data_IF_523627633219
#
_entry.id   IF_523627633219
#
_cell.length_a   1.000
_cell.length_b   1.000
_cell.length_c   1.000
_cell.angle_alpha   90.00
_cell.angle_beta   90.00
_cell.angle_gamma   90.00
#
_symmetry.space_group_name_H-M   'P 1'
#
loop_
_entity.id
_entity.type
_entity.pdbx_description
1 polymer ?
#
# COMPACT_ATOMS: atom_id res chain seq x y z
N UNK A 1 17.31 -10.10 -9.43
CA UNK A 1 16.47 -9.61 -10.07
C UNK A 1 15.76 -10.32 -10.93
N UNK A 2 14.52 -10.84 -11.35
CA UNK A 2 13.84 -11.63 -12.70
C UNK A 2 13.84 -10.92 -13.96
N UNK A 3 14.04 -11.38 -15.27
CA UNK A 3 14.16 -10.45 -16.42
C UNK A 3 12.73 -9.29 -16.38
N UNK A 4 11.57 -9.30 -15.61
CA UNK A 4 10.30 -8.86 -15.96
C UNK A 4 11.14 -7.58 -14.58
N UNK A 5 11.38 -7.63 -13.82
CA UNK A 5 12.12 -6.79 -12.53
C UNK A 5 13.26 -5.68 -13.22
N UNK A 6 14.23 -6.43 -14.46
CA UNK A 6 15.43 -5.83 -14.57
C UNK A 6 14.92 -4.83 -15.72
N UNK A 7 13.83 -5.58 -16.88
CA UNK A 7 13.19 -4.69 -18.04
C UNK A 7 12.43 -3.38 -17.41
N UNK A 8 11.50 -4.09 -16.23
CA UNK A 8 10.99 -3.03 -15.70
C UNK A 8 11.30 -1.53 -15.43
N UNK A 9 12.84 -1.89 -14.57
CA UNK A 9 14.05 -0.70 -13.73
C UNK A 9 14.63 -0.28 -14.43
N UNK A 10 14.88 -0.56 -15.59
CA UNK A 10 15.71 0.15 -16.64
C UNK A 10 14.79 1.16 -17.59
N UNK A 11 13.72 0.25 -18.08
CA UNK A 11 12.61 1.06 -19.04
C UNK A 11 12.47 2.39 -18.04
N UNK A 12 12.23 2.42 -16.60
CA UNK A 12 11.75 3.95 -15.79
C UNK A 12 13.34 4.41 -15.64
N UNK A 13 14.42 3.85 -15.71
CA UNK A 13 15.84 4.61 -15.83
C UNK A 13 15.54 5.58 -17.03
N UNK A 14 15.72 4.88 -18.02
CA UNK A 14 15.58 5.61 -19.43
C UNK A 14 14.46 7.02 -19.34
N UNK A 15 13.12 6.12 -19.14
CA UNK A 15 12.29 7.50 -18.87
C UNK A 15 13.20 8.96 -17.75
N UNK A 16 13.67 8.06 -16.68
CA UNK A 16 14.06 9.31 -15.68
C UNK A 16 15.21 10.18 -16.76
N UNK A 17 16.02 9.39 -17.30
CA UNK A 17 17.11 10.18 -17.96
C UNK A 17 16.97 11.31 -19.25
N UNK A 18 16.06 10.48 -20.27
CA UNK A 18 15.36 11.04 -20.93
C UNK A 18 14.85 11.96 -21.40
N UNK A 19 13.80 12.45 -19.66
CA UNK A 19 12.94 13.77 -19.44
C UNK A 19 14.09 14.03 -18.26
N UNK A 20 14.86 14.08 -18.16
CA UNK A 20 15.57 14.68 -16.94
C UNK A 20 15.09 16.49 -16.89
N UNK A 21 15.10 16.94 -17.99
CA UNK A 21 14.97 18.63 -18.24
C UNK A 21 13.49 18.86 -18.11
N UNK A 22 12.83 18.09 -18.26
CA UNK A 22 11.40 18.31 -18.01
C UNK A 22 11.48 18.91 -16.40
N UNK A 23 10.96 20.28 -15.89
CA UNK A 23 11.30 20.13 -14.43
C UNK A 23 10.23 21.34 -14.54
N UNK A 24 9.99 21.71 -12.77
CA UNK A 24 8.45 22.77 -12.82
C UNK A 24 8.90 22.98 -11.29
N UNK A 25 9.46 24.74 -11.52
CA UNK A 25 9.95 25.26 -10.42
C UNK A 25 11.33 24.24 -9.65
N UNK A 26 12.26 23.70 -10.38
CA UNK A 26 12.79 23.78 -10.45
C UNK A 26 13.06 21.71 -9.86
N UNK A 27 11.94 21.54 -9.88
CA UNK A 27 11.90 20.37 -9.33
C UNK A 27 11.31 19.37 -10.77
N UNK A 28 12.61 18.10 -10.40
CA UNK A 28 12.12 17.20 -11.91
C UNK A 28 10.85 16.12 -12.06
N UNK A 29 10.00 16.49 -12.83
CA UNK A 29 8.81 15.86 -12.89
C UNK A 29 8.56 14.81 -13.16
N UNK A 30 9.92 14.06 -14.08
CA UNK A 30 9.57 12.21 -13.80
C UNK A 30 9.78 11.54 -12.44
N UNK A 31 10.44 12.52 -12.08
CA UNK A 31 10.90 11.44 -10.44
C UNK A 31 9.56 11.41 -9.81
N UNK A 32 8.65 12.67 -9.97
CA UNK A 32 7.10 12.30 -9.04
C UNK A 32 5.88 11.79 -9.82
N UNK A 33 6.28 11.35 -10.99
CA UNK A 33 5.42 10.33 -12.13
C UNK A 33 5.21 9.33 -11.08
N UNK A 34 3.71 9.22 -11.79
CA UNK A 34 3.80 7.51 -11.48
C UNK A 34 3.98 6.51 -12.59
N UNK A 35 5.05 6.07 -12.60
CA UNK A 35 5.50 5.61 -13.67
C UNK A 35 4.72 4.32 -14.30
N UNK A 36 4.03 3.56 -13.97
CA UNK A 36 3.28 2.39 -14.64
C UNK A 36 2.53 3.04 -14.75
N UNK A 37 1.58 4.07 -14.80
CA UNK A 37 0.55 4.19 -15.10
C UNK A 37 0.64 5.21 -16.51
N UNK A 38 2.05 5.46 -16.78
CA UNK A 38 2.45 6.06 -18.60
C UNK A 38 2.13 5.00 -19.55
N UNK A 39 1.97 3.67 -19.18
CA UNK A 39 2.28 2.57 -20.03
C UNK A 39 0.36 1.60 -19.81
N UNK A 40 -0.19 1.90 -18.83
CA UNK A 40 -1.41 1.08 -18.47
C UNK A 40 -2.51 0.41 -19.15
N UNK A 41 -1.82 1.40 -20.78
CA UNK A 41 -3.20 1.08 -22.00
C UNK A 41 -2.01 -0.24 -23.11
N UNK A 42 -0.66 -0.05 -22.94
CA UNK A 42 0.17 -0.58 -23.50
C UNK A 42 0.60 -2.02 -23.33
N UNK A 43 -0.54 -3.30 -23.87
CA UNK A 43 -0.17 -4.46 -23.67
C UNK A 43 0.97 -4.94 -24.30
N UNK A 44 1.06 -4.86 -25.35
CA UNK A 44 2.94 -5.51 -26.02
C UNK A 44 3.70 -4.86 -24.95
N UNK A 45 3.97 -4.00 -24.93
CA UNK A 45 5.61 -3.25 -24.02
C UNK A 45 5.26 -4.57 -22.43
N UNK A 46 4.14 -4.29 -22.11
CA UNK A 46 3.62 -5.10 -20.70
C UNK A 46 3.97 -6.82 -21.05
N UNK A 47 3.47 -7.42 -22.27
CA UNK A 47 4.21 -9.00 -22.38
C UNK A 47 5.60 -9.02 -22.65
N UNK A 48 6.29 -7.96 -23.61
CA UNK A 48 8.12 -7.77 -23.43
C UNK A 48 8.82 -7.33 -22.61
N UNK A 49 8.01 -7.46 -21.49
CA UNK A 49 8.71 -7.04 -20.23
C UNK A 49 9.37 -8.34 -19.43
N UNK A 50 8.46 -9.38 -19.88
CA UNK A 50 8.95 -10.39 -19.49
C UNK A 50 9.88 -11.20 -20.54
N UNK A 51 10.41 -10.64 -21.45
CA UNK A 51 11.21 -10.79 -22.46
C UNK A 51 12.74 -10.93 -22.38
N UNK A 52 13.59 -11.92 -22.80
CA UNK A 52 15.10 -11.20 -22.49
C UNK A 52 15.62 -10.24 -23.40
N UNK A 53 14.84 -10.40 -24.76
CA UNK A 53 14.70 -9.87 -25.94
C UNK A 53 14.55 -8.26 -25.97
N UNK A 54 13.99 -8.04 -24.81
CA UNK A 54 13.45 -6.85 -24.69
C UNK A 54 14.15 -5.55 -23.96
N UNK A 55 15.59 -6.20 -23.75
CA UNK A 55 16.92 -5.41 -22.93
C UNK A 55 17.40 -4.94 -24.00
N UNK A 56 17.37 -5.73 -25.23
CA UNK A 56 18.17 -4.49 -26.15
C UNK A 56 17.65 -3.75 -26.73
N UNK A 57 16.55 -2.98 -26.55
CA UNK A 57 15.79 -1.99 -26.77
C UNK A 57 15.56 -1.08 -26.02
N UNK A 58 16.17 -1.24 -25.33
CA UNK A 58 16.50 -0.16 -23.49
C UNK A 58 17.95 0.44 -23.70
N UNK A 59 18.02 2.22 -23.44
CA UNK A 59 18.94 2.43 -23.51
C UNK A 59 20.05 2.04 -22.03
N UNK A 60 19.52 1.41 -21.07
CA UNK A 60 19.99 1.70 -19.64
C UNK A 60 20.03 -0.05 -19.32
N UNK A 61 20.99 -0.62 -18.18
CA UNK A 61 20.54 -1.84 -18.22
C UNK A 61 20.94 -1.78 -15.84
N UNK A 62 19.57 -1.92 -15.41
CA UNK A 62 18.99 -1.93 -14.09
C UNK A 62 19.50 -3.30 -13.53
N UNK A 63 21.04 -3.79 -12.79
CA UNK A 63 21.43 -4.38 -12.52
C UNK A 63 21.42 -4.96 -10.89
N UNK A 64 20.93 -3.86 -10.41
CA UNK A 64 20.39 -3.65 -8.75
C UNK A 64 19.29 -3.00 -8.70
N UNK A 65 18.49 -2.99 -7.81
CA UNK A 65 17.41 -2.64 -7.28
C UNK A 65 18.25 -1.24 -6.19
N UNK A 66 18.75 -1.60 -5.56
CA UNK A 66 19.54 -0.24 -4.66
C UNK A 66 20.23 0.82 -5.53
N UNK A 67 20.99 0.15 -6.91
CA UNK A 67 21.06 1.72 -7.78
C UNK A 67 19.98 2.83 -8.41
N UNK A 68 18.84 1.89 -8.91
CA UNK A 68 17.49 2.34 -8.83
C UNK A 68 17.27 3.25 -7.21
N UNK A 69 16.98 2.77 -6.13
CA UNK A 69 16.56 3.72 -5.37
C UNK A 69 17.95 4.61 -4.97
N UNK A 70 19.00 4.49 -5.01
CA UNK A 70 20.00 5.53 -4.86
C UNK A 70 19.53 6.77 -5.60
N UNK A 71 19.13 6.79 -6.90
CA UNK A 71 18.77 7.72 -7.39
C UNK A 71 17.49 8.86 -7.15
N UNK A 72 16.52 7.55 -5.97
CA UNK A 72 15.41 8.55 -5.78
C UNK A 72 16.20 9.72 -4.45
N UNK A 73 17.03 8.65 -3.59
CA UNK A 73 17.65 8.98 -1.95
C UNK A 73 18.22 10.50 -2.45
N UNK A 74 19.36 10.43 -3.75
CA UNK A 74 19.90 11.67 -4.04
C UNK A 74 19.11 12.91 -4.82
N UNK A 75 17.97 12.44 -5.41
CA UNK A 75 16.82 13.67 -5.67
C UNK A 75 16.08 14.15 -4.74
N UNK A 76 15.67 13.10 -3.67
CA UNK A 76 15.38 14.01 -2.62
C UNK A 76 16.31 14.44 -1.74
N UNK A 77 17.00 14.19 -1.63
CA UNK A 77 18.32 14.94 -0.79
C UNK A 77 18.80 16.44 -1.42
N UNK A 78 19.16 16.31 -2.50
CA UNK A 78 19.07 17.55 -3.34
C UNK A 78 18.03 19.11 -3.22
N UNK A 79 16.30 18.49 -2.59
CA UNK A 79 15.23 19.14 -2.58
C UNK A 79 15.47 19.30 -0.97
N UNK A 80 16.41 18.50 -0.41
CA UNK A 80 15.97 19.03 1.27
C UNK A 80 16.68 19.77 1.46
N UNK A 81 16.46 21.32 2.19
CA UNK A 81 16.48 22.44 2.71
C UNK A 81 16.57 22.39 4.18
N UNK A 82 17.57 21.91 4.56
CA UNK A 82 18.06 22.34 6.34
C UNK A 82 18.22 23.43 6.91
N UNK A 83 18.32 24.24 5.92
CA UNK A 83 18.90 26.04 6.18
C UNK A 83 17.16 26.66 7.00
N UNK A 84 16.25 25.73 6.38
CA UNK A 84 14.80 26.31 6.55
C UNK A 84 14.56 26.16 7.93
N UNK A 85 14.34 27.04 9.07
CA UNK A 85 14.02 26.52 10.35
C UNK A 85 12.48 26.18 10.33
N UNK A 86 12.57 24.87 10.92
CA UNK A 86 10.89 24.49 11.51
C UNK A 86 10.43 25.49 12.21
N UNK A 87 9.13 25.12 12.40
CA UNK A 87 7.56 25.86 12.84
C UNK A 87 7.40 25.15 14.28
N UNK A 88 7.96 25.99 15.42
CA UNK A 88 8.46 25.42 16.63
C UNK A 88 6.91 25.00 17.20
N UNK A 89 5.60 25.28 16.81
CA UNK A 89 4.32 25.26 17.28
C UNK A 89 3.71 24.67 15.99
N UNK A 90 3.72 23.73 15.42
CA UNK A 90 3.62 23.20 13.81
C UNK A 90 2.59 22.13 14.35
N UNK A 91 1.86 21.75 13.83
CA UNK A 91 0.69 20.91 13.63
C UNK A 91 0.72 19.24 12.85
N UNK A 92 0.39 18.58 13.49
CA UNK A 92 0.65 17.07 12.67
C UNK A 92 -0.97 17.35 11.41
N UNK A 93 0.08 17.28 9.86
CA UNK A 93 -1.22 16.60 8.91
C UNK A 93 -1.08 14.85 8.85
N UNK A 94 -2.46 14.83 8.45
CA UNK A 94 -2.51 13.49 7.86
C UNK A 94 -3.14 13.35 7.07
N UNK A 95 -2.17 13.02 5.85
CA UNK A 95 -2.08 12.79 3.84
C UNK A 95 -2.95 11.48 4.21
N UNK A 96 -4.70 11.61 3.73
CA UNK A 96 -5.15 10.25 3.58
C UNK A 96 -5.48 10.25 2.52
N UNK A 97 -4.43 9.85 1.33
CA UNK A 97 -4.76 9.53 0.18
C UNK A 97 -5.68 8.15 0.20
N UNK A 98 -6.58 8.18 -0.90
CA UNK A 98 -7.22 7.17 -1.32
C UNK A 98 -7.94 6.26 -0.05
N UNK A 99 -7.90 7.02 0.77
CA UNK A 99 -8.15 6.30 2.57
C UNK A 99 -7.77 5.40 3.03
N UNK A 100 -6.17 5.36 2.52
CA UNK A 100 -5.26 4.10 2.56
C UNK A 100 -4.39 4.33 4.57
N UNK A 101 -4.70 5.12 5.07
CA UNK A 101 -4.33 5.71 6.19
C UNK A 101 -5.09 4.66 6.88
N UNK A 102 -6.62 4.42 6.60
CA UNK A 102 -7.36 3.04 7.65
C UNK A 102 -6.59 3.65 9.22
N UNK A 103 -6.81 4.42 9.70
CA UNK A 103 -6.58 4.64 11.33
C UNK A 103 -8.09 5.05 11.45
N UNK A 104 -8.48 3.66 12.61
CA UNK A 104 -9.95 3.60 13.63
C UNK A 104 -10.17 4.72 14.06
N UNK A 105 -11.54 5.54 13.32
CA UNK A 105 -11.90 6.81 14.28
C UNK A 105 -11.74 6.81 15.73
N UNK A 106 -11.96 5.83 16.30
CA UNK A 106 -11.50 5.85 17.67
C UNK A 106 -10.15 5.89 18.08
N UNK A 107 -8.85 5.41 17.80
CA UNK A 107 -7.43 5.40 17.56
C UNK A 107 -7.13 6.69 17.50
N UNK A 108 -7.74 7.50 16.38
CA UNK A 108 -7.34 8.82 15.39
C UNK A 108 -7.82 10.02 17.05
N UNK A 109 -9.10 10.09 17.21
CA UNK A 109 -9.19 10.43 18.32
C UNK A 109 -8.67 10.68 19.38
N UNK A 110 -8.29 9.21 19.88
CA UNK A 110 -7.27 8.78 20.95
C UNK A 110 -5.75 9.74 21.36
N UNK A 111 -5.37 9.42 19.94
CA UNK A 111 -4.06 9.94 19.65
C UNK A 111 -4.24 11.61 19.07
N UNK A 112 -4.78 11.96 18.11
CA UNK A 112 -4.50 13.13 17.04
C UNK A 112 -5.56 14.19 17.89
N UNK A 113 -5.39 15.56 17.74
CA UNK A 113 -6.34 16.59 18.39
C UNK A 113 -6.08 17.61 17.62
N UNK A 114 -7.78 18.05 17.79
CA UNK A 114 -7.72 19.24 16.80
C UNK A 114 -6.66 20.27 16.60
N UNK A 115 -6.33 20.74 17.97
CA UNK A 115 -5.57 21.46 18.62
C UNK A 115 -3.71 21.08 17.64
N UNK A 116 -3.58 20.50 17.67
CA UNK A 116 -2.44 19.52 17.34
C UNK A 116 -2.26 18.69 15.76
N UNK A 117 -3.26 18.49 15.70
CA UNK A 117 -3.41 17.76 14.06
C UNK A 117 -4.54 17.94 13.25
N UNK A 118 -4.71 17.85 12.03
CA UNK A 118 -5.40 17.59 10.76
C UNK A 118 -5.54 16.90 9.74
N UNK A 119 -6.25 16.85 8.99
CA UNK A 119 -6.03 15.99 7.81
C UNK A 119 -5.91 17.22 6.33
N UNK A 120 -5.05 16.24 5.83
CA UNK A 120 -5.17 16.94 4.16
C UNK A 120 -6.30 15.79 3.19
N UNK A 121 -6.20 16.83 2.35
CA UNK A 121 -7.21 15.84 1.32
C UNK A 121 -7.47 16.08 0.21
N UNK A 122 -7.10 15.71 -1.23
CA UNK A 122 -7.06 16.13 -2.46
C UNK A 122 -7.71 17.25 -2.99
N UNK A 123 -9.18 16.94 -2.94
CA UNK A 123 -10.01 17.55 -3.63
C UNK A 123 -11.35 17.59 -2.32
N UNK A 124 -11.90 18.81 -2.36
CA UNK A 124 -13.25 18.76 -1.56
C UNK A 124 -14.42 17.59 -2.19
N UNK A 125 -14.64 17.09 -1.21
CA UNK A 125 -16.29 16.04 -1.60
C UNK A 125 -17.19 16.94 -1.77
N UNK A 126 -18.72 16.87 -1.10
CA UNK A 126 -20.02 17.31 -1.28
C UNK A 126 -20.17 18.38 -0.30
N UNK A 127 -18.99 18.55 0.80
CA UNK A 127 -18.96 19.42 1.69
C UNK A 127 -19.21 20.93 1.15
N UNK A 128 -20.03 22.36 1.25
CA UNK A 128 -19.71 23.37 1.11
C UNK A 128 -18.41 23.96 2.44
N UNK A 129 -18.29 23.51 3.45
CA UNK A 129 -17.57 23.81 4.53
C UNK A 129 -16.29 24.44 4.09
N UNK A 130 -15.93 25.36 4.17
CA UNK A 130 -14.12 26.16 4.08
C UNK A 130 -13.43 25.03 5.02
N UNK A 131 -13.82 24.59 6.39
CA UNK A 131 -13.42 23.61 6.91
C UNK A 131 -13.62 22.55 7.67
N UNK A 132 -14.48 21.61 7.27
CA UNK A 132 -14.89 20.32 7.29
C UNK A 132 -14.60 19.58 8.37
N UNK A 133 -15.32 19.08 9.65
CA UNK A 133 -14.54 18.51 10.67
C UNK A 133 -14.69 16.85 9.91
N UNK A 134 -13.52 16.32 9.99
CA UNK A 134 -13.57 14.67 9.83
C UNK A 134 -14.46 13.97 11.14
N UNK A 135 -15.38 12.96 10.33
CA UNK A 135 -15.93 11.72 11.64
C UNK A 135 -14.72 11.50 13.19
N UNK A 136 -13.57 11.80 12.70
CA UNK A 136 -12.64 11.67 13.85
C UNK A 136 -12.82 12.77 14.73
N UNK A 137 -12.95 14.31 13.99
CA UNK A 137 -13.51 15.18 14.52
C UNK A 137 -12.02 15.95 14.78
N UNK A 138 -11.21 15.97 13.75
CA UNK A 138 -10.32 16.47 12.99
C UNK A 138 -10.39 18.14 11.63
N UNK A 139 -9.90 19.22 11.94
CA UNK A 139 -10.10 19.60 10.66
C UNK A 139 -9.23 19.29 9.39
N UNK A 140 -10.26 19.41 8.00
CA UNK A 140 -9.44 19.00 6.89
C UNK A 140 -9.24 20.24 6.02
N UNK A 141 -8.55 20.11 5.46
CA UNK A 141 -7.54 21.39 4.12
C UNK A 141 -7.45 20.31 2.94
N UNK A 142 -8.05 21.12 1.79
CA UNK A 142 -7.82 20.50 0.44
C UNK A 142 -6.73 21.19 -0.08
N UNK A 143 -6.14 20.46 -1.03
CA UNK A 143 -4.76 20.64 -1.78
C UNK A 143 -5.36 21.64 -2.79
N UNK A 144 -6.34 21.07 -3.19
CA UNK A 144 -7.31 22.07 -4.81
C UNK A 144 -7.35 23.97 -4.05
N UNK A 145 -7.69 24.19 -3.19
CA UNK A 145 -7.84 25.34 -2.51
C UNK A 145 -6.76 26.38 -2.35
N UNK A 146 -5.48 25.63 -2.39
CA UNK A 146 -3.95 26.34 -2.73
C UNK A 146 -3.54 26.20 -4.52
N UNK A 147 -4.81 26.05 -4.93
CA UNK A 147 -3.89 25.74 -6.36
C UNK A 147 -4.45 27.26 -6.91
N UNK A 148 -3.52 27.94 -8.05
CA UNK A 148 -3.39 29.07 -8.79
C UNK A 148 -3.32 28.20 -10.25
N UNK A 149 -3.79 29.18 -11.22
CA UNK A 149 -3.40 28.97 -12.61
C UNK A 149 -1.59 29.18 -13.17
N UNK A 150 -1.49 28.03 -14.08
CA UNK A 150 -0.34 27.84 -14.06
C UNK A 150 -0.52 27.33 -16.12
N UNK A 151 -1.79 27.36 -16.15
CA UNK A 151 -1.74 27.07 -17.90
C UNK A 151 -0.49 27.02 -18.41
N UNK A 152 0.24 28.03 -19.11
CA UNK A 152 1.04 28.39 -19.82
C UNK A 152 2.54 27.97 -19.56
N UNK A 153 2.47 27.68 -18.18
CA UNK A 153 3.77 27.49 -17.74
C UNK A 153 3.40 25.55 -18.07
N UNK A 154 2.06 24.97 -17.94
CA UNK A 154 1.95 23.72 -18.21
C UNK A 154 2.21 23.50 -19.98
N UNK A 155 2.06 24.35 -20.68
CA UNK A 155 1.88 24.57 -22.27
C UNK A 155 3.62 24.66 -22.32
N UNK A 156 4.53 25.34 -22.03
CA UNK A 156 5.63 25.12 -22.53
C UNK A 156 6.41 24.02 -21.85
N UNK A 157 6.12 23.02 -20.63
CA UNK A 157 6.49 22.14 -20.39
C UNK A 157 6.39 20.95 -21.30
N UNK A 158 4.90 21.04 -21.59
CA UNK A 158 4.18 20.12 -22.54
C UNK A 158 5.20 19.90 -23.94
N UNK A 159 5.31 21.12 -24.90
CA UNK A 159 6.42 21.59 -25.99
C UNK A 159 7.49 20.82 -25.69
N UNK A 160 8.10 21.08 -24.50
CA UNK A 160 9.12 20.47 -24.31
C UNK A 160 9.20 19.18 -24.30
N UNK A 161 8.07 18.50 -23.75
CA UNK A 161 7.97 16.83 -23.48
C UNK A 161 8.28 16.45 -24.93
N UNK A 162 6.88 17.19 -25.76
CA UNK A 162 6.78 16.63 -27.39
C UNK A 162 8.22 16.85 -28.19
N UNK A 163 8.82 17.99 -27.68
CA UNK A 163 10.18 17.67 -28.42
C UNK A 163 11.45 16.27 -27.82
N UNK A 164 10.84 16.39 -26.91
CA UNK A 164 12.01 14.94 -26.38
C UNK A 164 11.49 14.08 -26.85
N UNK A 165 10.13 13.64 -27.16
CA UNK A 165 9.93 12.58 -27.68
C UNK A 165 9.85 12.18 -29.34
N UNK A 166 10.29 13.47 -29.88
CA UNK A 166 10.56 13.15 -31.33
C UNK A 166 11.92 12.65 -31.20
N UNK A 167 12.60 13.08 -30.61
CA UNK A 167 14.11 12.75 -30.35
C UNK A 167 14.23 11.59 -30.38
N UNK A 168 13.27 11.23 -29.19
CA UNK A 168 13.33 9.19 -28.60
C UNK A 168 12.16 8.35 -29.67
N UNK A 169 11.88 8.78 -30.71
CA UNK A 169 10.86 8.37 -31.21
C UNK A 169 10.65 6.61 -31.40
N UNK A 170 12.00 6.32 -31.92
CA UNK A 170 11.93 4.99 -32.10
C UNK A 170 12.19 3.85 -30.31
N UNK A 171 12.11 4.69 -29.26
CA UNK A 171 12.42 3.75 -27.96
C UNK A 171 10.78 3.27 -28.05
N UNK A 172 10.78 2.24 -27.49
CA UNK A 172 9.37 1.25 -27.10
C UNK A 172 8.63 1.29 -26.43
N UNK A 173 9.01 3.11 -25.52
CA UNK A 173 7.93 3.49 -24.87
C UNK A 173 7.64 4.64 -24.89
N UNK A 174 8.49 5.91 -25.32
CA UNK A 174 8.47 7.01 -25.63
C UNK A 174 7.62 7.48 -26.89
N UNK A 175 8.02 5.99 -28.19
CA UNK A 175 7.13 6.38 -29.40
C UNK A 175 5.36 6.01 -29.33
N UNK A 176 5.40 5.37 -28.32
CA UNK A 176 4.01 5.17 -28.26
C UNK A 176 3.03 6.23 -28.02
N UNK A 177 1.71 6.63 -28.44
CA UNK A 177 1.11 7.42 -28.83
C UNK A 177 0.66 7.93 -27.49
N UNK A 178 -0.16 7.04 -26.57
CA UNK A 178 -0.88 6.74 -25.53
C UNK A 178 0.13 6.85 -24.32
N UNK A 179 1.73 7.28 -24.80
CA UNK A 179 2.57 7.45 -23.50
C UNK A 179 2.48 9.06 -23.32
N UNK A 180 2.78 9.58 -24.87
CA UNK A 180 2.37 10.86 -25.06
C UNK A 180 1.12 11.78 -23.80
N UNK A 181 0.23 11.24 -24.59
CA UNK A 181 -0.97 11.62 -23.68
C UNK A 181 -0.84 11.24 -21.96
N UNK A 182 -0.46 9.86 -21.78
CA UNK A 182 -0.65 9.80 -20.21
C UNK A 182 0.16 10.90 -19.39
N UNK A 183 1.58 11.05 -20.28
CA UNK A 183 2.67 11.67 -19.48
C UNK A 183 2.61 13.26 -19.71
N UNK A 184 1.76 13.63 -20.59
CA UNK A 184 1.32 15.22 -20.51
C UNK A 184 0.15 15.62 -19.36
N UNK A 185 -0.40 14.08 -19.28
CA UNK A 185 -1.57 14.44 -18.22
C UNK A 185 -0.57 14.56 -16.94
N UNK A 186 0.06 13.83 -16.60
CA UNK A 186 0.99 13.72 -15.77
C UNK A 186 1.78 14.75 -15.07
N UNK A 187 2.00 15.27 -16.44
CA UNK A 187 2.74 16.76 -16.16
C UNK A 187 2.27 17.98 -15.42
N UNK A 188 0.81 18.31 -15.92
CA UNK A 188 -0.41 18.99 -15.68
C UNK A 188 -0.60 19.13 -14.33
N UNK A 189 -0.96 17.43 -13.46
CA UNK A 189 -1.61 17.58 -12.73
C UNK A 189 -0.11 17.39 -11.50
N UNK A 190 0.97 17.71 -11.88
CA UNK A 190 2.46 17.05 -11.04
C UNK A 190 2.68 18.81 -10.75
N UNK A 191 2.38 20.09 -12.18
CA UNK A 191 2.66 20.71 -11.97
C UNK A 191 1.97 21.62 -11.09
N UNK A 192 0.68 21.21 -10.83
CA UNK A 192 -0.43 21.88 -10.12
C UNK A 192 -0.60 21.45 -8.31
N UNK A 193 0.00 20.06 -8.66
CA UNK A 193 0.46 19.62 -7.02
C UNK A 193 1.61 20.32 -6.43
N UNK A 194 2.58 20.59 -7.13
CA UNK A 194 3.60 21.57 -6.59
C UNK A 194 3.54 22.38 -6.32
N UNK A 195 2.06 23.70 -7.29
CA UNK A 195 1.61 24.84 -6.10
C UNK A 195 0.66 24.66 -5.60
N UNK A 196 0.36 23.69 -5.60
CA UNK A 196 -0.90 23.26 -4.24
C UNK A 196 0.08 23.11 -2.98
N UNK A 197 0.59 22.68 -2.70
CA UNK A 197 1.09 21.69 -1.90
C UNK A 197 2.49 22.82 -1.03
N UNK A 198 3.00 23.51 -1.93
CA UNK A 198 3.85 24.99 -1.72
C UNK A 198 3.55 26.26 -0.84
N UNK A 199 1.88 26.26 -1.86
CA UNK A 199 1.09 27.38 -1.01
C UNK A 199 0.16 26.59 0.34
N UNK A 200 -0.03 25.22 0.40
CA UNK A 200 -0.61 25.07 1.48
C UNK A 200 0.39 24.95 2.73
N UNK A 201 1.47 24.75 2.45
CA UNK A 201 3.41 24.76 3.20
C UNK A 201 3.49 25.43 4.13
N UNK A 202 3.60 26.93 3.08
CA UNK A 202 3.13 28.41 3.88
C UNK A 202 2.43 28.87 4.50
N UNK A 203 0.83 28.64 3.99
CA UNK A 203 -0.23 29.00 4.38
C UNK A 203 -0.37 28.55 6.13
N UNK A 204 -0.13 27.18 6.19
CA UNK A 204 -0.08 26.12 7.55
C UNK A 204 0.67 25.96 8.21
N UNK A 205 0.74 26.06 9.63
CA UNK A 205 2.16 25.51 10.48
C UNK A 205 2.20 23.80 10.69
N UNK A 206 2.88 23.17 9.56
CA UNK A 206 2.88 21.74 9.29
C UNK A 206 4.32 21.90 10.01
N UNK A 207 4.15 20.66 11.07
CA UNK A 207 5.73 20.08 12.11
C UNK A 207 6.01 18.79 11.31
N UNK A 208 4.95 18.02 10.78
CA UNK A 208 5.31 16.54 10.64
C UNK A 208 4.04 16.44 9.32
N UNK A 209 4.62 15.36 8.13
CA UNK A 209 3.18 15.09 7.59
C UNK A 209 3.38 12.97 7.49
N UNK A 210 2.29 12.97 8.09
CA UNK A 210 1.69 11.20 8.10
C UNK A 210 1.45 10.73 6.57
N UNK A 211 2.04 10.27 5.73
CA UNK A 211 0.86 9.62 4.57
C UNK A 211 0.38 8.01 4.54
N UNK A 212 -0.08 7.59 3.93
CA UNK A 212 -0.44 6.31 3.96
C UNK A 212 0.46 5.63 2.63
N UNK A 213 1.08 6.44 2.08
CA UNK A 213 1.93 5.75 0.96
C UNK A 213 2.34 7.19 0.03
N UNK A 214 3.44 6.85 -0.04
CA UNK A 214 4.39 7.59 -1.25
C UNK A 214 4.67 7.38 -2.54
N UNK A 215 3.72 6.20 -3.21
CA UNK A 215 4.00 5.50 -4.44
C UNK A 215 3.56 6.50 -5.54
N UNK A 216 2.38 7.24 -4.96
CA UNK A 216 1.01 8.10 -6.05
C UNK A 216 2.11 9.44 -6.15
N UNK A 217 1.82 9.95 -7.48
CA UNK A 217 2.23 11.84 -7.29
C UNK A 217 1.54 12.47 -6.67
N UNK A 218 0.97 12.51 -6.04
CA UNK A 218 -0.13 13.11 -5.56
C UNK A 218 1.16 13.17 -4.13
N UNK A 219 1.23 12.54 -3.39
CA UNK A 219 1.69 12.16 -1.91
C UNK A 219 3.59 12.47 -2.28
N UNK A 220 3.98 12.15 -3.48
CA UNK A 220 5.46 12.33 -3.62
C UNK A 220 5.87 13.40 -3.76
N UNK A 221 4.98 14.38 -4.74
CA UNK A 221 5.07 15.57 -4.67
C UNK A 221 5.15 16.23 -3.61
N UNK A 222 4.09 16.14 -2.59
CA UNK A 222 3.70 16.64 -1.61
C UNK A 222 4.89 16.24 -0.63
N UNK A 223 5.50 15.25 -0.44
CA UNK A 223 6.65 14.72 0.10
C UNK A 223 7.99 15.36 -0.48
N UNK A 224 8.39 15.54 -1.16
CA UNK A 224 9.11 16.28 -1.81
C UNK A 224 9.27 18.21 -1.77
N UNK A 225 8.15 18.66 -1.74
CA UNK A 225 8.12 20.42 -1.16
C UNK A 225 8.13 19.97 0.47
N UNK A 226 7.73 19.19 0.63
CA UNK A 226 7.89 19.10 2.58
C UNK A 226 9.34 18.84 2.53
N UNK A 227 9.90 18.26 2.19
CA UNK A 227 11.41 18.18 2.36
C UNK A 227 12.46 19.65 2.37
N UNK A 228 11.64 20.43 0.93
CA UNK A 228 12.65 21.76 0.65
C UNK A 228 11.75 22.96 2.09
N UNK A 229 10.89 22.45 2.46
CA UNK A 229 10.55 23.11 4.01
C UNK A 229 10.75 22.83 5.49
N UNK A 230 12.63 22.11 5.21
CA UNK A 230 12.36 20.96 6.13
C UNK A 230 11.69 20.20 7.01
N UNK A 231 10.53 20.09 6.59
CA UNK A 231 9.10 19.11 6.82
C UNK A 231 9.66 17.81 6.97
N UNK A 232 9.91 16.93 8.16
CA UNK A 232 10.22 15.67 7.90
C UNK A 232 8.48 14.73 7.68
N UNK A 233 8.83 13.92 7.27
CA UNK A 233 7.73 12.64 6.98
C UNK A 233 7.58 11.46 6.85
N UNK A 234 6.59 11.16 7.39
CA UNK A 234 6.72 9.63 7.74
C UNK A 234 5.50 8.67 7.01
N UNK A 235 5.75 7.44 6.06
CA UNK A 235 5.17 6.57 5.60
C UNK A 235 4.71 5.91 5.91
N UNK A 236 3.82 5.74 6.49
CA UNK A 236 2.36 3.92 7.02
C UNK A 236 2.75 3.03 6.17
N UNK A 237 2.55 1.68 6.37
CA UNK A 237 2.81 0.75 5.52
C UNK A 237 0.97 0.74 5.56
N UNK A 238 1.00 0.76 4.41
CA UNK A 238 -0.59 0.57 3.76
C UNK A 238 -1.08 -1.09 3.81
N UNK A 239 -0.11 -1.85 3.50
CA UNK A 239 -0.55 -3.66 3.45
C UNK A 239 0.72 -4.37 3.67
N UNK A 240 0.62 -5.57 3.08
CA UNK A 240 2.44 -6.52 3.42
C UNK A 240 2.96 -5.90 1.69
N UNK A 241 4.77 -5.59 2.23
CA UNK A 241 5.06 -5.64 0.83
C UNK A 241 5.44 -6.96 0.03
N UNK A 242 3.87 -7.45 -0.30
CA UNK A 242 4.25 -8.49 -1.69
C UNK A 242 5.02 -8.43 -2.92
N UNK A 243 4.84 -6.78 -3.23
CA UNK A 243 6.34 -7.02 -3.59
C UNK A 243 6.68 -5.34 -4.14
N UNK A 244 7.65 -5.39 -4.93
CA UNK A 244 8.06 -3.68 -5.16
C UNK A 244 6.89 -2.72 -5.67
N UNK A 245 5.75 -3.35 -6.13
CA UNK A 245 5.17 -2.08 -6.59
C UNK A 245 4.44 -1.41 -4.85
N UNK A 246 4.01 -0.40 -4.79
CA UNK A 246 3.57 0.20 -3.90
C UNK A 246 4.41 0.81 -2.75
N UNK A 247 6.14 0.22 -3.16
CA UNK A 247 6.72 0.41 -1.89
C UNK A 247 8.26 1.15 -2.10
N UNK A 248 8.53 0.60 -4.05
CA UNK A 248 9.72 1.61 -4.15
C UNK A 248 9.36 2.45 -4.98
N UNK A 249 9.72 3.43 -5.57
CA UNK A 249 11.10 4.17 -4.57
C UNK A 249 10.67 5.00 -3.13
N UNK A 250 11.44 4.46 -2.25
CA UNK A 250 11.20 4.99 -1.45
C UNK A 250 11.87 6.68 -1.24
N UNK A 251 10.50 7.60 -0.92
CA UNK A 251 10.21 8.77 -0.55
C UNK A 251 10.33 9.62 0.93
N UNK A 252 9.82 9.19 1.81
CA UNK A 252 9.34 9.56 2.70
C UNK A 252 10.45 9.32 3.90
N UNK A 253 10.95 9.99 4.70
CA UNK A 253 12.21 10.06 5.45
C UNK A 253 11.81 8.71 6.23
N UNK A 254 10.84 8.45 6.62
CA UNK A 254 11.00 7.44 7.78
C UNK A 254 9.59 6.71 7.27
N UNK A 255 9.93 5.12 6.92
CA UNK A 255 8.59 4.26 6.69
C UNK A 255 8.25 3.74 8.06
N UNK A 256 7.22 3.48 7.93
CA UNK A 256 6.51 3.43 10.00
C UNK A 256 6.01 1.64 9.53
N UNK A 257 6.81 0.55 9.40
CA UNK A 257 6.79 -1.26 9.05
C UNK A 257 5.66 -1.59 10.09
N UNK A 258 5.39 -3.16 9.58
CA UNK A 258 4.97 -3.78 10.36
C UNK A 258 5.99 -4.68 11.33
N UNK A 259 6.53 -5.20 10.77
CA UNK A 259 7.95 -5.88 11.22
C UNK A 259 9.16 -5.97 10.54
N UNK A 260 10.27 -7.10 10.82
CA UNK A 260 11.08 -7.30 10.40
C UNK A 260 11.47 -7.62 9.61
N UNK A 261 11.05 -8.12 8.81
CA UNK A 261 10.59 -8.83 7.51
C UNK A 261 10.73 -6.76 6.57
N UNK A 262 9.89 -6.21 6.77
CA UNK A 262 10.13 -5.15 5.76
C UNK A 262 11.30 -4.21 6.29
N UNK A 263 12.04 -4.20 7.12
CA UNK A 263 13.36 -3.69 7.56
C UNK A 263 14.17 -4.65 6.72
N UNK A 264 14.60 -5.77 6.83
CA UNK A 264 15.51 -6.75 5.97
C UNK A 264 14.98 -6.15 4.77
N UNK A 265 13.66 -6.47 3.83
CA UNK A 265 13.40 -5.88 2.26
C UNK A 265 13.72 -4.65 1.87
N UNK A 266 13.69 -3.35 2.91
CA UNK A 266 14.41 -2.23 2.72
C UNK A 266 15.42 -2.15 2.24
N UNK A 267 16.43 -2.85 3.35
CA UNK A 267 17.82 -2.70 3.50
C UNK A 267 18.48 -3.54 2.40
N UNK A 268 17.83 -4.59 1.57
CA UNK A 268 18.02 -5.38 0.98
C UNK A 268 18.13 -4.12 -0.44
N UNK A 269 17.06 -3.02 -0.90
CA UNK A 269 17.27 -2.35 -1.92
C UNK A 269 17.53 -0.81 -1.64
N UNK A 270 18.59 -1.12 -0.66
CA UNK A 270 19.79 0.02 -0.39
C UNK A 270 19.15 1.19 0.71
N UNK A 271 18.04 1.02 1.10
CA UNK A 271 17.60 1.95 2.69
C UNK A 271 18.32 1.91 3.53
N UNK A 272 18.89 3.36 4.15
CA UNK A 272 19.61 3.04 5.30
C UNK A 272 18.68 2.99 6.70
N UNK A 273 19.44 2.13 7.68
CA UNK A 273 18.37 1.73 8.69
C UNK A 273 17.59 2.63 9.63
N UNK A 274 18.18 3.65 9.38
CA UNK A 274 17.62 5.06 10.07
C UNK A 274 15.94 5.53 9.30
N UNK A 275 15.89 4.93 7.81
CA UNK A 275 14.63 5.26 7.44
C UNK A 275 13.51 4.39 7.39
N UNK A 276 13.78 3.03 8.25
CA UNK A 276 12.54 2.47 8.17
C UNK A 276 12.26 2.28 9.73
N UNK A 277 11.11 2.45 10.83
CA UNK A 277 11.12 1.96 11.74
C UNK A 277 10.11 0.91 12.29
N UNK A 278 10.13 0.09 12.77
CA UNK A 278 8.89 -1.13 13.36
C UNK A 278 8.13 -0.36 14.45
N UNK A 279 6.97 -0.07 13.97
CA UNK A 279 5.48 0.35 14.75
C UNK A 279 4.65 -0.18 14.89
N UNK A 280 3.99 -1.15 13.72
CA UNK A 280 3.32 -2.20 13.60
C UNK A 280 2.33 -0.96 12.86
N UNK A 281 1.13 -0.94 13.27
CA UNK A 281 -0.02 -0.38 12.67
C UNK A 281 -1.27 -0.08 12.89
N UNK A 282 -1.69 1.33 13.50
CA UNK A 282 -2.63 1.72 14.51
C UNK A 282 -4.44 0.76 14.36
N UNK A 283 -4.60 0.48 12.81
CA UNK A 283 -5.89 -0.30 12.86
C UNK A 283 -5.51 -1.59 13.68
N UNK A 284 -4.13 -2.21 13.73
CA UNK A 284 -4.05 -3.71 14.01
C UNK A 284 -4.22 -3.84 15.71
N UNK A 285 -3.88 -2.44 16.39
CA UNK A 285 -4.42 -2.50 18.00
C UNK A 285 -5.91 -2.55 18.16
N UNK A 286 -6.91 -2.91 17.20
CA UNK A 286 -8.30 -3.38 17.16
C UNK A 286 -8.45 -4.91 16.81
N UNK A 287 -7.65 -5.29 16.69
CA UNK A 287 -7.71 -7.04 16.37
C UNK A 287 -8.57 -8.07 17.38
N UNK A 288 -7.85 -7.39 18.52
CA UNK A 288 -8.03 -8.46 20.06
C UNK A 288 -8.86 -7.58 20.69
N UNK A 289 -10.16 -6.83 20.40
CA UNK A 289 -10.91 -6.21 20.97
C UNK A 289 -12.35 -7.08 21.15
N UNK A 290 -13.03 -7.46 21.85
CA UNK A 290 -14.21 -8.16 22.00
C UNK A 290 -14.94 -8.06 21.16
N UNK A 291 -15.57 -9.41 20.70
CA UNK A 291 -16.05 -9.40 19.61
C UNK A 291 -17.67 -8.68 19.88
N UNK A 292 -17.97 -7.56 18.80
CA UNK A 292 -19.46 -7.08 19.30
C UNK A 292 -20.67 -7.28 18.90
N UNK A 293 -20.70 -9.22 18.70
CA UNK A 293 -21.57 -10.14 17.96
C UNK A 293 -21.36 -11.26 19.03
N UNK A 294 -22.00 -11.75 19.52
CA UNK A 294 -22.08 -13.32 19.96
C UNK A 294 -21.61 -14.50 18.66
N UNK A 295 -21.34 -15.67 19.39
CA UNK A 295 -21.38 -16.78 17.63
C UNK A 295 -22.70 -17.24 17.43
N UNK A 296 -23.37 -17.32 18.19
CA UNK A 296 -24.78 -17.50 18.20
C UNK A 296 -25.73 -16.87 17.27
N UNK A 297 -25.71 -15.32 17.54
CA UNK A 297 -26.38 -14.32 16.92
C UNK A 297 -25.72 -14.35 15.19
N UNK A 298 -23.99 -14.28 15.05
CA UNK A 298 -23.70 -14.37 13.68
C UNK A 298 -23.91 -15.87 13.13
N UNK A 299 -24.19 -16.92 13.31
CA UNK A 299 -24.60 -18.12 12.78
C UNK A 299 -25.85 -17.84 12.43
N UNK A 300 -26.79 -17.22 13.61
CA UNK A 300 -28.38 -17.23 12.74
C UNK A 300 -28.40 -16.30 11.66
N UNK A 301 -27.58 -15.29 11.88
CA UNK A 301 -27.59 -13.93 10.86
C UNK A 301 -26.90 -14.58 10.07
N UNK A 302 -26.07 -15.47 9.58
CA UNK A 302 -25.71 -15.81 8.53
C UNK A 302 -25.94 -16.86 8.12
N UNK A 303 -27.10 -18.00 8.37
CA UNK A 303 -27.25 -19.38 8.42
C UNK A 303 -26.54 -20.48 8.28
N UNK A 304 -25.76 -20.25 9.29
CA UNK A 304 -24.89 -21.26 9.57
C UNK A 304 -25.54 -22.72 10.03
N UNK A 305 -24.53 -23.74 10.08
CA UNK A 305 -24.94 -25.12 10.27
C UNK A 305 -24.09 -24.59 12.03
N UNK A 306 -24.60 -24.86 13.17
CA UNK A 306 -23.90 -24.37 14.15
C UNK A 306 -22.79 -25.84 14.80
N UNK A 307 -23.00 -27.62 13.63
CA UNK A 307 -22.56 -28.72 14.04
C UNK A 307 -21.32 -28.69 13.10
N UNK A 308 -21.18 -27.49 12.02
CA UNK A 308 -19.90 -27.81 11.54
C UNK A 308 -18.84 -26.43 12.02
N UNK A 309 -17.53 -26.72 11.02
CA UNK A 309 -16.39 -25.38 11.24
C UNK A 309 -16.90 -24.77 10.39
N UNK A 310 -16.62 -23.21 10.49
CA UNK A 310 -15.95 -22.18 10.09
C UNK A 310 -15.05 -21.86 9.18
N UNK A 311 -15.07 -21.61 7.56
CA UNK A 311 -13.94 -21.48 6.93
C UNK A 311 -14.41 -19.96 6.72
N UNK A 312 -13.46 -19.06 6.83
CA UNK A 312 -13.35 -17.63 5.97
C UNK A 312 -12.74 -17.75 5.21
N UNK A 313 -13.13 -17.77 3.88
CA UNK A 313 -12.95 -17.32 2.50
C UNK A 313 -12.86 -16.12 2.17
N UNK A 314 -11.19 -15.62 1.98
CA UNK A 314 -10.92 -14.09 1.52
C UNK A 314 -10.55 -14.08 -0.02
N UNK A 315 -11.66 -13.65 -0.44
CA UNK A 315 -12.04 -13.71 -2.24
C UNK A 315 -11.42 -11.61 -2.43
N UNK A 316 -11.34 -11.54 -3.94
CA UNK A 316 -11.47 -10.46 -4.22
C UNK A 316 -11.76 -9.80 -5.36
N UNK A 317 -13.46 -10.07 -5.29
CA UNK A 317 -14.09 -9.91 -6.36
C UNK A 317 -13.77 -11.09 -7.43
N UNK A 318 -14.11 -11.24 -8.58
CA UNK A 318 -13.66 -12.56 -9.66
C UNK A 318 -12.28 -12.84 -9.58
N UNK A 319 -11.65 -12.25 -9.21
CA UNK A 319 -10.12 -12.48 -9.28
C UNK A 319 -9.74 -13.91 -8.91
N UNK A 320 -9.33 -14.45 -9.72
CA UNK A 320 -8.79 -16.18 -9.54
C UNK A 320 -9.95 -16.74 -9.26
N UNK A 321 -11.37 -16.72 -9.71
CA UNK A 321 -12.72 -17.35 -9.27
C UNK A 321 -12.34 -19.03 -9.90
N UNK A 322 -11.44 -19.28 -10.93
CA UNK A 322 -11.48 -20.64 -11.51
C UNK A 322 -10.65 -21.50 -9.96
N UNK A 323 -9.78 -20.57 -9.28
CA UNK A 323 -8.91 -21.23 -7.97
C UNK A 323 -9.89 -21.35 -6.97
N UNK A 324 -11.18 -20.37 -6.69
CA UNK A 324 -11.66 -21.12 -5.64
C UNK A 324 -12.42 -22.02 -5.68
N UNK A 325 -13.11 -21.63 -6.97
CA UNK A 325 -14.18 -22.99 -7.55
C UNK A 325 -13.50 -24.16 -7.57
N UNK A 326 -12.31 -23.97 -7.52
CA UNK A 326 -11.47 -25.90 -7.83
C UNK A 326 -11.04 -26.13 -6.26
N UNK A 327 -11.13 -24.69 -5.20
CA UNK A 327 -10.73 -25.53 -3.89
C UNK A 327 -12.19 -25.83 -3.21
N UNK A 328 -13.16 -25.24 -3.34
CA UNK A 328 -14.73 -25.36 -3.28
C UNK A 328 -15.38 -26.78 -3.35
N UNK A 329 -15.13 -27.20 -4.71
CA UNK A 329 -15.10 -28.14 -4.96
C UNK A 329 -14.57 -29.45 -4.56
N UNK A 330 -13.57 -29.25 -3.80
CA UNK A 330 -12.81 -30.17 -3.13
C UNK A 330 -13.61 -30.67 -1.53
N UNK A 331 -14.61 -29.76 -1.27
CA UNK A 331 -15.39 -29.71 -0.15
C UNK A 331 -16.90 -29.83 -0.31
N UNK A 332 -17.54 -29.86 -1.72
CA UNK A 332 -18.67 -30.16 -2.07
C UNK A 332 -19.20 -31.88 -1.99
N UNK A 333 -20.20 -31.64 -1.43
CA UNK A 333 -20.61 -32.87 -0.99
C UNK A 333 -20.12 -33.38 0.64
N UNK A 334 -19.19 -32.83 0.99
CA UNK A 334 -18.65 -33.32 2.61
C UNK A 334 -19.35 -32.27 3.46
N UNK A 335 -20.40 -32.73 3.94
CA UNK A 335 -21.34 -31.70 5.04
C UNK A 335 -20.34 -31.57 6.20
N UNK A 336 -19.19 -30.89 6.42
CA UNK A 336 -18.42 -30.55 7.66
C UNK A 336 -18.53 -29.28 7.38
N UNK A 337 -18.17 -28.56 6.61
CA UNK A 337 -17.94 -27.28 6.79
C UNK A 337 -18.85 -26.19 6.38
N UNK A 338 -18.80 -24.84 6.81
CA UNK A 338 -19.52 -23.80 6.59
C UNK A 338 -18.50 -22.89 5.95
N UNK A 339 -18.91 -22.06 4.45
CA UNK A 339 -17.64 -21.40 4.02
C UNK A 339 -18.47 -20.42 4.11
N UNK A 340 -17.69 -18.77 4.60
CA UNK A 340 -17.79 -17.82 4.91
C UNK A 340 -17.30 -16.89 4.33
N UNK A 341 -17.79 -16.39 2.66
CA UNK A 341 -17.03 -15.70 1.77
C UNK A 341 -17.46 -14.24 2.33
N UNK A 342 -16.25 -14.01 2.19
CA UNK A 342 -16.10 -12.00 2.63
C UNK A 342 -14.81 -11.94 1.57
N UNK A 343 -15.52 -10.59 0.27
CA UNK A 343 -15.32 -9.86 -0.62
C UNK A 343 -15.05 -8.87 -0.62
N UNK A 344 -13.77 -8.06 -1.23
CA UNK A 344 -13.34 -7.07 -1.39
C UNK A 344 -13.07 -6.51 -2.70
N UNK A 345 -13.43 -5.37 -3.03
CA UNK A 345 -15.07 -4.67 -2.74
C UNK A 345 -16.09 -5.75 -2.82
N UNK A 346 -17.21 -5.66 -1.65
CA UNK A 346 -18.15 -6.43 -1.60
C UNK A 346 -18.78 -6.32 -2.98
N UNK A 347 -19.12 -7.42 -3.41
CA UNK A 347 -20.28 -7.73 -4.00
C UNK A 347 -20.86 -8.39 -3.70
N UNK A 348 -22.60 -8.44 -3.64
CA UNK A 348 -23.45 -9.09 -3.52
C UNK A 348 -24.57 -9.32 -4.14
N UNK A 349 -25.09 -10.76 -4.60
CA UNK A 349 -24.08 -11.60 -4.28
C UNK A 349 -22.78 -12.03 -4.79
N UNK A 350 -21.94 -12.59 -3.93
CA UNK A 350 -20.61 -12.59 -4.79
C UNK A 350 -21.22 -14.32 -5.71
N UNK A 351 -20.80 -14.72 -7.16
CA UNK A 351 -20.81 -16.02 -7.59
C UNK A 351 -20.47 -16.88 -6.52
N UNK A 352 -19.78 -16.75 -5.88
CA UNK A 352 -19.20 -18.42 -5.02
C UNK A 352 -20.65 -18.74 -4.44
N UNK A 353 -21.28 -18.05 -3.53
CA UNK A 353 -22.37 -18.26 -3.32
C UNK A 353 -23.65 -18.91 -3.60
N UNK A 354 -23.89 -18.43 -5.06
CA UNK A 354 -24.67 -19.09 -5.42
C UNK A 354 -24.28 -20.27 -6.39
N UNK A 355 -23.31 -21.11 -6.35
CA UNK A 355 -22.96 -22.23 -6.70
C UNK A 355 -22.94 -23.48 -5.76
N UNK A 356 -21.97 -23.19 -4.80
CA UNK A 356 -22.09 -24.07 -3.37
C UNK A 356 -23.13 -23.64 -2.21
N UNK A 357 -24.06 -24.39 -1.65
CA UNK A 357 -24.47 -24.37 -0.80
C UNK A 357 -24.17 -24.21 0.54
N UNK A 358 -23.25 -24.70 0.91
CA UNK A 358 -22.35 -24.68 2.20
C UNK A 358 -21.67 -23.07 2.41
N UNK A 359 -21.54 -22.43 0.70
CA UNK A 359 -20.62 -21.19 0.76
C UNK A 359 -21.68 -20.05 1.30
N UNK A 360 -21.58 -19.48 2.17
CA UNK A 360 -22.37 -17.78 2.20
C UNK A 360 -21.75 -16.51 2.34
N UNK A 361 -22.31 -15.34 2.39
CA UNK A 361 -21.84 -14.17 2.39
C UNK A 361 -21.87 -13.53 3.79
N UNK A 362 -20.78 -12.76 3.79
CA UNK A 362 -20.10 -12.28 5.32
C UNK A 362 -21.24 -10.73 5.34
N UNK A 363 -22.30 -10.68 4.42
CA UNK A 363 -23.26 -9.68 4.63
C UNK A 363 -22.64 -8.42 5.35
N UNK A 364 -21.37 -7.94 4.30
CA UNK A 364 -20.81 -7.15 5.33
C UNK A 364 -19.76 -6.53 6.32
N UNK A 365 -20.05 -7.99 7.08
CA UNK A 365 -19.97 -7.62 8.24
C UNK A 365 -18.14 -7.15 8.30
N UNK A 366 -17.37 -6.58 9.18
CA UNK A 366 -15.96 -6.28 9.05
C UNK A 366 -15.01 -7.42 9.61
N UNK A 367 -14.29 -7.41 9.25
CA UNK A 367 -12.92 -8.66 8.98
C UNK A 367 -12.97 -9.01 10.20
N UNK A 368 -12.84 -8.18 11.92
CA UNK A 368 -13.02 -8.26 12.71
C UNK A 368 -14.19 -9.02 13.58
N UNK A 369 -15.11 -8.42 12.87
CA UNK A 369 -16.46 -9.08 14.01
C UNK A 369 -16.31 -10.48 13.60
N UNK A 370 -15.95 -10.70 12.49
CA UNK A 370 -15.47 -12.06 11.72
C UNK A 370 -14.79 -13.23 12.51
N UNK A 371 -13.19 -13.05 12.47
CA UNK A 371 -12.66 -13.24 13.09
C UNK A 371 -12.79 -14.33 14.41
N UNK A 372 -13.54 -13.70 14.84
CA UNK A 372 -13.31 -14.37 16.63
C UNK A 372 -14.47 -15.87 16.27
N UNK A 373 -14.84 -15.79 15.32
CA UNK A 373 -15.86 -16.55 15.32
C UNK A 373 -15.76 -17.78 13.81
N UNK A 374 -14.52 -18.07 13.61
CA UNK A 374 -13.85 -18.88 12.91
C UNK A 374 -13.27 -19.61 12.95
N UNK A 375 -12.71 -21.05 12.44
CA UNK A 375 -12.24 -21.83 13.08
C UNK A 375 -10.87 -22.03 12.45
N UNK A 376 -10.57 -21.57 10.99
CA UNK A 376 -9.80 -21.20 9.81
C UNK A 376 -10.26 -19.98 9.18
N UNK A 377 -8.83 -19.17 8.95
CA UNK A 377 -9.23 -18.35 7.36
C UNK A 377 -8.01 -18.69 6.11
N UNK A 378 -8.79 -18.96 4.95
CA UNK A 378 -8.04 -18.95 3.57
C UNK A 378 -8.31 -18.01 2.96
N UNK A 379 -7.37 -17.63 2.67
CA UNK A 379 -7.03 -16.23 1.32
C UNK A 379 -5.80 -16.41 0.26
N UNK A 380 -6.22 -15.46 -0.30
CA UNK A 380 -5.06 -15.16 -1.33
C UNK A 380 -3.55 -14.24 -0.72
N UNK A 381 -2.57 -14.13 -1.39
CA UNK A 381 -1.51 -13.42 -0.87
C UNK A 381 -1.69 -11.97 -0.44
N UNK A 382 -2.13 -11.56 0.80
CA UNK A 382 -2.91 -10.20 1.34
C UNK A 382 -2.61 -10.08 2.75
N UNK A 383 -2.82 -8.87 2.98
CA UNK A 383 -2.85 -8.37 4.36
C UNK A 383 -3.17 -9.18 5.37
N UNK A 384 -4.96 -9.39 4.88
CA UNK A 384 -6.14 -10.35 5.63
C UNK A 384 -5.52 -11.56 6.07
N UNK A 385 -4.31 -12.10 5.42
CA UNK A 385 -3.56 -13.38 6.32
C UNK A 385 -3.12 -12.64 7.46
N UNK A 386 -2.49 -11.96 7.14
CA UNK A 386 -1.41 -11.13 8.48
C UNK A 386 -2.32 -11.02 9.60
N UNK A 387 -3.34 -10.39 9.49
CA UNK A 387 -4.51 -10.14 10.64
C UNK A 387 -5.21 -10.88 10.78
N UNK A 388 -5.29 -12.10 9.95
CA UNK A 388 -6.24 -13.73 10.69
C UNK A 388 -4.74 -14.16 11.97
N UNK A 389 -4.25 -14.06 11.59
CA UNK A 389 -2.82 -14.47 12.29
C UNK A 389 -2.54 -14.08 13.70
N UNK A 390 -2.41 -12.59 13.52
CA UNK A 390 -2.71 -11.62 14.49
C UNK A 390 -3.48 -11.60 15.77
N UNK A 391 -4.73 -12.01 15.00
CA UNK A 391 -6.13 -12.48 15.54
C UNK A 391 -5.58 -14.00 16.06
N UNK A 392 -4.83 -14.29 16.09
CA UNK A 392 -4.58 -15.97 16.67
C UNK A 392 -5.02 -16.98 15.73
N UNK A 393 -5.65 -16.75 14.67
CA UNK A 393 -6.33 -17.82 13.58
C UNK A 393 -4.94 -18.10 12.41
N UNK A 394 -5.60 -19.53 12.83
CA UNK A 394 -5.03 -20.73 11.52
C UNK A 394 -5.13 -20.02 9.94
N UNK A 395 -4.24 -20.02 9.44
CA UNK A 395 -3.86 -19.23 8.18
C UNK A 395 -3.78 -19.98 6.83
N UNK A 396 -4.22 -20.21 5.81
CA UNK A 396 -3.75 -21.07 4.89
C UNK A 396 -3.84 -19.89 3.57
N UNK A 397 -2.72 -19.85 2.70
CA UNK A 397 -2.53 -18.89 1.93
C UNK A 397 -2.71 -19.89 0.13
N UNK A 398 -2.89 -19.39 -0.81
CA UNK A 398 -3.25 -19.45 -2.05
C UNK A 398 -1.91 -18.44 -2.64
N UNK A 399 -1.00 -19.08 -3.49
CA UNK A 399 0.04 -18.28 -3.56
C UNK A 399 -0.32 -18.12 -5.36
N UNK A 400 -0.92 -17.23 -5.94
CA UNK A 400 -0.76 -17.09 -7.33
C UNK A 400 0.22 -16.55 -7.96
N UNK A 401 1.13 -17.15 -8.80
CA UNK A 401 1.95 -16.91 -9.61
C UNK A 401 1.48 -15.34 -10.46
N UNK A 402 2.85 -14.69 -9.77
CA UNK A 402 2.69 -12.75 -10.15
C UNK A 402 4.25 -12.84 -10.37
N UNK A 403 4.40 -11.51 -11.83
CA UNK A 403 5.37 -11.19 -12.14
C UNK A 403 6.88 -10.88 -11.04
N UNK A 404 6.24 -10.85 -9.82
CA UNK A 404 7.04 -10.10 -9.10
C UNK A 404 6.31 -10.30 -7.36
N UNK A 405 7.46 -11.21 -6.45
CA UNK A 405 7.05 -11.74 -5.66
C UNK A 405 8.42 -11.37 -4.08
N UNK A 406 7.72 -10.95 -2.94
CA UNK A 406 8.97 -10.25 -1.91
C UNK A 406 9.42 -11.27 -0.98
N UNK A 407 8.31 -12.25 -0.89
CA UNK A 407 8.60 -13.64 -0.31
C UNK A 407 8.19 -14.04 0.74
N UNK A 408 7.46 -12.49 1.27
CA UNK A 408 6.79 -11.95 2.54
C UNK A 408 6.36 -13.55 3.96
N UNK A 409 5.06 -14.52 3.40
CA UNK A 409 4.69 -15.55 3.24
C UNK A 409 5.92 -16.70 3.25
N UNK A 410 7.02 -16.95 2.62
CA UNK A 410 7.64 -17.90 2.58
C UNK A 410 8.12 -18.73 3.73
N UNK A 411 8.06 -17.99 4.87
CA UNK A 411 8.73 -18.74 6.21
C UNK A 411 7.59 -19.59 6.94
N UNK A 412 6.22 -19.50 6.36
CA UNK A 412 4.64 -20.61 6.70
C UNK A 412 5.18 -21.60 6.28
N UNK A 413 5.92 -22.04 4.97
CA UNK A 413 6.58 -23.22 4.44
C UNK A 413 5.18 -24.00 3.72
N UNK A 414 4.58 -24.79 3.94
CA UNK A 414 3.56 -25.84 3.14
C UNK A 414 2.52 -24.97 3.77
N UNK A 415 1.94 -23.60 4.66
CA UNK A 415 0.82 -23.06 4.82
C UNK A 415 0.71 -22.42 3.50
N UNK A 416 1.64 -22.41 2.39
CA UNK A 416 1.27 -21.58 1.51
C UNK A 416 1.08 -22.19 0.38
N UNK A 417 0.04 -22.72 -0.59
CA UNK A 417 0.30 -23.67 -1.78
C UNK A 417 -0.16 -22.45 -2.74
N UNK A 418 0.21 -23.02 -3.87
CA UNK A 418 0.03 -22.67 -5.53
C UNK A 418 -1.18 -23.41 -6.12
N UNK A 419 -1.35 -24.87 -5.40
CA UNK A 419 -2.44 -25.41 -6.46
C UNK A 419 -3.67 -25.48 -5.06
N UNK A 420 -4.93 -25.18 -5.57
CA UNK A 420 -6.23 -25.01 -4.92
C UNK A 420 -6.47 -26.74 -4.04
N UNK A 421 -6.47 -27.44 -4.77
CA UNK A 421 -6.62 -28.95 -4.43
C UNK A 421 -5.61 -28.91 -2.87
N UNK A 422 -4.65 -28.55 -3.37
CA UNK A 422 -3.40 -28.56 -2.21
C UNK A 422 -3.38 -28.52 -0.84
N UNK A 423 -4.21 -26.74 -1.15
CA UNK A 423 -4.32 -25.82 0.00
C UNK A 423 -5.74 -26.50 0.76
N UNK A 424 -7.01 -27.16 -0.24
CA UNK A 424 -8.27 -28.10 0.80
C UNK A 424 -8.02 -29.40 1.47
N UNK A 425 -6.93 -30.21 1.10
CA UNK A 425 -6.73 -31.06 1.26
C UNK A 425 -5.69 -30.39 3.11
N UNK A 426 -5.23 -29.45 2.98
CA UNK A 426 -4.00 -28.79 4.30
C UNK A 426 -5.14 -28.82 5.49
N UNK A 427 -6.47 -27.81 4.59
CA UNK A 427 -7.38 -27.32 5.72
C UNK A 427 -7.76 -28.79 6.33
N UNK A 428 -8.34 -29.99 5.52
CA UNK A 428 -9.12 -30.86 5.46
C UNK A 428 -7.90 -31.65 6.94
N UNK A 429 -6.59 -31.60 6.53
CA UNK A 429 -5.82 -32.17 7.77
C UNK A 429 -5.72 -31.55 9.19
N UNK A 430 -5.82 -30.19 9.05
CA UNK A 430 -5.48 -29.45 9.82
C UNK A 430 -6.97 -29.60 10.84
N UNK A 431 -8.02 -29.95 10.50
CA UNK A 431 -9.31 -30.42 11.58
C UNK A 431 -9.09 -31.59 12.22
N UNK A 432 -8.34 -32.60 11.48
CA UNK A 432 -8.25 -34.28 12.22
C UNK A 432 -6.72 -34.29 13.01
N UNK A 433 -5.77 -33.24 12.14
CA UNK A 433 -4.05 -34.18 12.80
C UNK A 433 -4.07 -32.97 14.03
N UNK A 434 -4.28 -33.30 15.74
CA UNK A 434 -3.55 -32.71 16.06
C UNK A 434 -1.93 -32.15 16.24
N UNK A 435 -1.52 -33.26 15.24
CA UNK A 435 0.47 -32.88 15.29
C UNK A 435 0.58 -31.85 14.34
N UNK A 436 -0.50 -32.04 13.00
CA UNK A 436 -0.25 -30.86 12.57
C UNK A 436 -0.81 -29.17 12.57
N UNK A 437 -1.81 -29.25 13.53
CA UNK A 437 -2.25 -28.15 14.02
C UNK A 437 -0.83 -27.47 15.20
N UNK A 438 -0.25 -28.40 15.92
CA UNK A 438 0.84 -28.09 16.49
C UNK A 438 1.83 -27.29 15.78
N UNK A 439 1.58 -28.49 14.16
CA UNK A 439 2.84 -27.43 13.73
C UNK A 439 2.98 -26.02 12.94
N UNK A 440 1.18 -26.12 12.70
CA UNK A 440 0.85 -24.40 12.34
C UNK A 440 0.95 -23.48 13.66
N UNK A 441 0.68 -23.95 14.30
CA UNK A 441 0.85 -22.80 15.13
C UNK A 441 2.46 -22.52 15.82
N UNK A 442 3.12 -23.46 15.71
CA UNK A 442 4.68 -23.34 15.72
C UNK A 442 5.28 -22.29 14.60
N UNK A 443 4.33 -22.71 13.46
CA UNK A 443 5.08 -21.79 12.65
C UNK A 443 4.41 -20.39 12.48
N UNK A 444 3.30 -20.21 12.35
CA UNK A 444 2.44 -18.69 12.33
C UNK A 444 3.23 -18.12 13.88
N UNK A 445 3.50 -18.36 15.23
CA UNK A 445 4.53 -17.81 16.02
C UNK A 445 5.58 -17.24 15.21
N UNK A 446 6.08 -18.18 14.94
CA UNK A 446 7.53 -17.60 14.47
C UNK A 446 7.09 -16.97 13.52
N UNK A 447 6.55 -16.69 12.71
CA UNK A 447 6.29 -16.18 11.48
C UNK A 447 5.80 -14.44 12.19
N UNK A 448 5.25 -14.82 12.66
CA UNK A 448 4.36 -13.58 13.88
C UNK A 448 5.90 -12.57 14.46
N UNK A 449 6.44 -13.41 15.09
CA UNK A 449 7.54 -12.62 15.64
C UNK A 449 8.86 -12.12 14.84
N UNK A 450 8.73 -11.97 13.49
CA UNK A 450 9.93 -11.62 12.51
C UNK A 450 8.69 -10.46 11.99
N UNK A 451 7.43 -10.62 11.21
CA UNK A 451 7.21 -10.08 10.68
C UNK A 451 6.09 -8.90 11.13
N UNK A 452 5.54 -9.49 12.18
CA UNK A 452 4.60 -8.63 12.95
C UNK A 452 4.95 -8.59 14.84
N UNK A 453 6.47 -8.83 15.37
CA UNK A 453 6.60 -8.25 16.24
C UNK A 453 5.56 -7.92 17.46
N UNK A 454 4.85 -8.58 18.81
CA UNK A 454 4.27 -8.12 19.35
C UNK A 454 4.39 -6.20 19.66
N UNK A 455 3.56 -5.29 19.08
CA UNK A 455 3.69 -3.76 19.34
C UNK A 455 2.85 -3.56 19.79
N UNK A 456 2.77 -3.69 21.22
CA UNK A 456 1.62 -3.21 21.33
C UNK A 456 1.24 -1.23 21.86
N UNK A 457 0.44 -1.03 21.27
CA UNK A 457 -0.23 0.52 21.36
C UNK A 457 0.79 0.81 19.72
N UNK A 458 0.30 0.33 18.79
CA UNK A 458 0.94 1.13 17.12
C UNK A 458 0.63 2.26 17.16
N UNK A 459 -0.81 2.85 17.63
CA UNK A 459 -1.32 4.59 17.63
C UNK A 459 -0.32 5.21 18.66
N UNK A 460 0.39 4.08 19.63
CA UNK A 460 1.29 5.01 20.90
C UNK A 460 2.98 5.24 20.14
N UNK A 461 3.30 4.27 19.55
CA UNK A 461 4.66 4.88 18.93
C UNK A 461 4.79 5.26 17.79
N UNK A 462 3.39 5.33 17.12
CA UNK A 462 3.51 6.72 16.38
C UNK A 462 3.45 7.91 16.38
N UNK A 463 2.71 8.63 17.25
CA UNK A 463 2.99 9.71 18.25
C UNK A 463 4.65 9.62 18.79
N UNK A 464 5.34 8.85 19.44
CA UNK A 464 6.58 8.72 19.79
C UNK A 464 7.47 8.94 18.76
N UNK A 465 7.12 7.77 17.54
CA UNK A 465 8.02 8.62 16.45
C UNK A 465 7.73 9.65 15.62
N UNK A 466 6.67 10.73 15.78
CA UNK A 466 6.15 11.94 15.44
C UNK A 466 6.98 12.79 15.84
N UNK A 467 7.21 12.68 17.48
CA UNK A 467 7.98 13.12 18.28
C UNK A 467 9.55 13.22 18.63
N UNK A 468 9.65 12.28 17.96
CA UNK A 468 11.31 11.83 17.98
C UNK A 468 11.83 12.96 16.55
N UNK A 469 10.48 12.92 15.62
CA UNK A 469 11.05 13.37 14.50
C UNK A 469 10.66 14.84 14.24
N UNK A 470 9.84 15.53 15.08
CA UNK A 470 9.81 17.01 15.42
C UNK A 470 10.73 17.15 16.04
N UNK A 471 11.23 16.71 17.25
CA UNK A 471 12.52 17.26 18.22
C UNK A 471 13.68 17.17 17.67
N UNK A 472 14.33 16.47 16.45
CA UNK A 472 15.28 16.14 16.37
C UNK A 472 16.27 17.27 15.73
N UNK A 473 16.17 18.16 16.00
CA UNK A 473 17.12 18.97 15.09
C UNK A 473 17.47 20.43 15.68
N UNK A 474 17.13 20.29 17.34
CA UNK A 474 17.58 21.73 18.99
C UNK A 474 18.35 21.55 19.36
N UNK A 475 19.26 20.69 18.82
CA UNK A 475 20.87 20.66 19.51
C UNK A 475 22.06 19.66 18.84
N UNK A 476 22.39 21.06 17.94
CA UNK A 476 23.87 20.47 17.53
C UNK A 476 24.54 22.16 17.26
#
# INVERSE_FOLDING_TARGET
MNTFERNFWSLYVDFLEAFSEVKYKGISIPYLCHFRSLFTNHHELKQNLSSESFSQQLYQTVQDKKLFQQRFTEFKKMHTNNKVKRKANGKVALYNAANLLRFPIEITKKHFKPEHSFVIRDIRGKTTSPRPITAEGLPAYFLIDYDESIDHHVELIQKQVAGIIEKHKKHPLFGHPTFKEAFNAQVERIAHRIIESTNMIKKLPISCIVFSSTHYYQSRTLAIVAARHNIPTICMQHGIVGSENGYMPKIADVDAVYGHFEVDWFKSIGVADDGVKVIGHPRFDLINKEATITKETLTKKLGLDPKKKNILLIVRGNAYIKHWRKLLDEWDGHDQYNVIIKDFPAQTPHPLTENYDFAVSSKGYHLYTLLPHVDVVVAYLSTVGLEAMIAGKPVFLLSIPAPTYSGYYDRLGQMVQKEPVGLANLVNRYFVSEKFRAKESSKRKKFLAYAYPNVKSSGQRLIELIAEMTKGQGKA
#
